data_IF_337234939753
#
_entry.id   IF_337234939753
#
_cell.length_a   1.000
_cell.length_b   1.000
_cell.length_c   1.000
_cell.angle_alpha   90.00
_cell.angle_beta   90.00
_cell.angle_gamma   90.00
#
_symmetry.space_group_name_H-M   'P 1'
#
loop_
_entity.id
_entity.type
_entity.pdbx_description
1 polymer ?
#
# COMPACT_ATOMS: atom_id res chain seq x y z
N UNK A 1 -24.23 -59.77 16.82
CA UNK A 1 -22.85 -60.12 17.45
C UNK A 1 -22.18 -58.25 18.42
N UNK A 2 -22.81 -58.61 19.92
CA UNK A 2 -22.10 -58.98 20.95
C UNK A 2 -20.75 -57.73 21.08
N UNK A 3 -21.19 -56.68 22.41
CA UNK A 3 -20.14 -56.04 23.15
C UNK A 3 -18.59 -56.20 23.77
N UNK A 4 -17.80 -55.13 23.51
CA UNK A 4 -17.08 -55.00 24.79
C UNK A 4 -16.95 -53.57 24.97
N UNK A 5 -17.34 -53.00 25.98
CA UNK A 5 -16.54 -52.46 26.79
C UNK A 5 -15.53 -52.31 27.69
N UNK A 6 -14.49 -51.46 27.46
CA UNK A 6 -13.60 -51.84 28.94
C UNK A 6 -13.38 -49.95 29.58
N UNK A 7 -13.37 -49.82 30.17
CA UNK A 7 -12.77 -48.51 31.02
C UNK A 7 -11.33 -48.49 31.45
N UNK A 8 -11.09 -46.96 31.81
CA UNK A 8 -10.49 -46.70 32.85
C UNK A 8 -8.75 -46.80 32.65
N UNK A 9 -8.28 -45.17 32.53
CA UNK A 9 -7.44 -44.90 33.82
C UNK A 9 -7.30 -43.06 33.57
N UNK A 10 -7.29 -42.68 34.69
CA UNK A 10 -7.12 -41.26 34.41
C UNK A 10 -5.51 -40.54 35.00
N UNK A 11 -4.80 -39.98 33.98
CA UNK A 11 -3.13 -39.58 34.29
C UNK A 11 -3.41 -38.17 33.75
N UNK A 12 -3.25 -37.17 34.28
CA UNK A 12 -3.02 -35.64 34.33
C UNK A 12 -1.52 -35.44 33.74
N UNK A 13 -1.73 -33.88 32.93
CA UNK A 13 -0.67 -33.45 33.01
C UNK A 13 -0.78 -32.32 32.34
N UNK A 14 -0.71 -31.36 32.86
CA UNK A 14 0.35 -29.82 32.60
C UNK A 14 -0.22 -28.70 31.06
N UNK A 15 -0.90 -28.22 31.21
CA UNK A 15 -0.66 -26.36 30.43
C UNK A 15 0.41 -26.43 30.11
N UNK A 16 1.21 -26.31 29.05
CA UNK A 16 2.33 -25.65 28.61
C UNK A 16 2.20 -24.47 27.72
N UNK A 17 2.54 -23.13 28.81
CA UNK A 17 2.74 -21.84 28.20
C UNK A 17 4.45 -21.53 27.84
N UNK A 18 4.35 -21.64 26.61
CA UNK A 18 6.13 -21.33 26.86
C UNK A 18 6.26 -20.00 25.68
N UNK A 19 5.95 -19.47 26.29
CA UNK A 19 6.66 -18.10 26.31
C UNK A 19 7.84 -18.08 24.98
N UNK A 20 7.93 -17.41 23.56
CA UNK A 20 8.82 -16.80 23.21
C UNK A 20 8.55 -15.79 21.77
N UNK A 21 8.55 -14.88 22.61
CA UNK A 21 8.70 -13.52 21.83
C UNK A 21 9.96 -13.68 22.00
N UNK A 22 11.26 -12.40 21.04
CA UNK A 22 12.44 -11.69 21.39
C UNK A 22 13.53 -13.60 19.93
N UNK A 23 13.64 -12.82 18.83
CA UNK A 23 14.64 -12.58 18.16
C UNK A 23 14.09 -12.65 16.93
N UNK A 24 14.54 -11.47 16.25
CA UNK A 24 15.57 -11.37 14.89
C UNK A 24 15.55 -10.41 14.95
N UNK A 25 16.34 -9.29 14.90
CA UNK A 25 16.78 -7.79 14.32
C UNK A 25 18.54 -7.75 14.34
N UNK A 26 19.17 -7.55 13.22
CA UNK A 26 20.41 -6.92 12.52
C UNK A 26 21.48 -8.05 12.39
N UNK A 27 22.44 -7.70 11.92
CA UNK A 27 23.11 -8.48 10.78
C UNK A 27 24.81 -8.75 11.19
N UNK A 28 25.39 -9.55 10.94
CA UNK A 28 26.86 -9.83 10.92
C UNK A 28 27.17 -9.11 10.05
N UNK A 29 28.42 -8.05 10.56
CA UNK A 29 29.53 -7.76 10.21
C UNK A 29 30.69 -8.26 10.82
N UNK A 30 31.65 -8.97 9.64
CA UNK A 30 32.72 -9.99 10.07
C UNK A 30 33.79 -9.05 10.93
N UNK A 31 34.01 -10.27 11.93
CA UNK A 31 35.32 -9.91 13.10
C UNK A 31 35.38 -11.27 13.44
N UNK A 32 36.68 -11.68 13.10
CA UNK A 32 37.15 -13.07 13.71
C UNK A 32 38.09 -12.42 14.80
N UNK A 33 37.54 -13.09 16.00
CA UNK A 33 38.53 -12.83 17.35
C UNK A 33 38.41 -14.13 17.68
N UNK A 34 39.56 -14.60 18.02
CA UNK A 34 39.92 -16.00 18.98
C UNK A 34 38.98 -16.36 20.27
N UNK A 35 38.99 -17.73 20.29
CA UNK A 35 38.42 -18.86 21.13
C UNK A 35 38.87 -18.38 22.57
N UNK A 36 39.87 -17.51 23.36
CA UNK A 36 40.87 -17.71 24.15
C UNK A 36 40.32 -16.84 24.94
N UNK A 37 39.67 -15.60 24.51
CA UNK A 37 39.56 -14.59 25.86
C UNK A 37 38.33 -14.46 26.71
N UNK A 38 36.81 -15.25 26.35
CA UNK A 38 35.90 -15.09 27.35
C UNK A 38 35.33 -16.29 28.01
N UNK A 39 36.49 -16.85 28.92
CA UNK A 39 36.48 -17.85 30.13
C UNK A 39 36.34 -16.71 31.49
N UNK A 40 36.92 -15.73 31.41
CA UNK A 40 37.05 -14.82 32.19
C UNK A 40 36.61 -13.40 32.46
N UNK A 41 35.31 -13.14 32.25
CA UNK A 41 34.17 -12.28 32.53
C UNK A 41 32.86 -12.88 32.84
N UNK A 42 32.46 -14.20 33.16
CA UNK A 42 31.32 -14.74 33.43
C UNK A 42 30.81 -13.95 34.90
N UNK A 43 31.30 -13.43 35.57
CA UNK A 43 31.43 -13.24 37.27
C UNK A 43 31.11 -11.75 38.12
N UNK A 44 30.95 -10.86 36.62
CA UNK A 44 31.14 -9.41 37.87
C UNK A 44 30.38 -8.34 36.67
N UNK A 45 29.15 -8.48 36.12
CA UNK A 45 28.92 -7.47 35.26
C UNK A 45 26.89 -7.08 34.82
N UNK A 46 26.37 -8.03 35.32
CA UNK A 46 24.63 -7.94 35.46
C UNK A 46 23.92 -6.99 36.13
N UNK A 47 24.73 -6.38 37.04
CA UNK A 47 23.97 -5.30 38.35
C UNK A 47 24.76 -4.04 37.90
N UNK A 48 26.25 -3.96 37.63
CA UNK A 48 26.72 -2.70 37.20
C UNK A 48 25.92 -1.67 35.75
N UNK A 49 25.24 -2.75 34.77
CA UNK A 49 25.06 -1.96 33.70
C UNK A 49 23.13 -1.19 33.39
N UNK A 50 22.74 -2.30 34.46
CA UNK A 50 21.47 -1.43 35.20
C UNK A 50 21.41 -0.06 35.61
N UNK A 51 22.65 0.22 36.48
CA UNK A 51 22.24 1.11 37.72
C UNK A 51 22.58 2.56 36.45
N UNK A 52 24.05 2.24 35.52
CA UNK A 52 24.68 3.11 34.01
C UNK A 52 23.49 3.56 33.23
N UNK A 53 22.06 2.81 32.81
CA UNK A 53 21.32 2.75 32.16
C UNK A 53 20.34 3.91 33.04
N UNK A 54 20.26 3.51 34.29
CA UNK A 54 18.91 4.54 34.65
C UNK A 54 19.57 5.65 35.08
N UNK A 55 21.02 6.09 35.28
CA UNK A 55 21.42 7.47 35.14
C UNK A 55 21.73 8.30 34.03
N UNK A 56 21.83 7.56 33.29
CA UNK A 56 21.70 8.20 31.46
C UNK A 56 20.65 9.37 31.29
N UNK A 57 19.24 8.47 31.83
CA UNK A 57 18.50 8.99 31.66
C UNK A 57 17.60 10.20 32.66
N UNK A 58 18.67 10.72 32.82
CA UNK A 58 18.58 12.08 34.46
C UNK A 58 18.77 13.44 33.05
N UNK A 59 19.85 12.92 32.91
CA UNK A 59 20.95 14.27 31.82
C UNK A 59 20.18 15.57 30.81
N UNK A 60 19.17 15.34 30.51
CA UNK A 60 18.34 15.99 29.53
C UNK A 60 16.99 16.85 29.46
N UNK A 61 16.60 17.32 31.18
CA UNK A 61 16.16 18.13 31.40
C UNK A 61 16.38 19.89 31.44
N UNK A 62 15.92 20.73 30.84
CA UNK A 62 16.49 21.66 31.17
C UNK A 62 15.85 22.25 32.79
N UNK A 63 16.90 22.37 33.92
CA UNK A 63 16.72 22.90 35.33
C UNK A 63 16.21 24.25 35.28
N UNK A 64 14.86 24.53 35.23
CA UNK A 64 14.22 25.99 36.13
C UNK A 64 14.20 26.42 37.37
N UNK A 65 15.98 26.95 38.14
CA UNK A 65 15.67 27.35 39.44
C UNK A 65 14.42 27.74 39.86
N UNK A 66 13.81 27.37 40.53
CA UNK A 66 12.78 27.51 41.53
C UNK A 66 13.40 27.85 42.90
N UNK A 67 13.01 29.45 42.89
CA UNK A 67 13.66 29.81 44.53
C UNK A 67 12.43 29.02 45.24
N UNK A 68 12.59 29.01 46.82
CA UNK A 68 12.27 28.48 48.00
C UNK A 68 10.73 29.85 47.89
N UNK A 69 9.35 29.25 48.72
CA UNK A 69 8.17 29.64 48.31
C UNK A 69 7.12 28.78 49.29
N UNK A 70 7.11 29.14 50.68
CA UNK A 70 5.95 27.95 51.45
C UNK A 70 4.39 27.93 50.52
N UNK A 71 4.03 27.11 50.29
CA UNK A 71 2.60 26.72 50.38
C UNK A 71 2.05 25.79 49.30
N UNK A 72 1.15 25.01 49.84
CA UNK A 72 0.12 23.75 49.57
C UNK A 72 0.33 22.47 49.06
N UNK A 73 0.45 21.82 49.71
CA UNK A 73 0.74 19.98 49.05
C UNK A 73 -0.95 19.79 48.09
N UNK A 74 -0.22 20.32 46.85
CA UNK A 74 -1.23 19.50 45.51
C UNK A 74 0.55 19.04 44.59
N UNK A 75 -0.18 17.37 44.41
CA UNK A 75 0.50 16.99 43.00
C UNK A 75 0.19 17.39 42.20
N UNK A 76 0.79 18.37 41.49
CA UNK A 76 0.26 18.68 40.19
C UNK A 76 0.86 17.72 39.12
N UNK A 77 0.07 16.67 39.26
CA UNK A 77 0.04 15.51 37.90
C UNK A 77 -0.14 16.87 36.41
N UNK A 78 0.86 16.64 35.84
CA UNK A 78 1.48 17.49 34.02
C UNK A 78 0.13 16.09 33.70
N UNK A 79 -0.84 16.84 33.64
CA UNK A 79 -1.93 16.10 32.50
C UNK A 79 -1.42 16.84 31.35
N UNK A 80 -0.59 16.18 30.52
CA UNK A 80 -0.37 16.66 29.19
C UNK A 80 -1.98 16.69 28.45
N UNK A 81 -2.46 17.76 27.58
CA UNK A 81 -3.06 17.96 27.14
C UNK A 81 -3.26 16.82 26.02
N UNK A 82 -4.78 15.91 26.21
CA UNK A 82 -5.05 14.43 25.50
C UNK A 82 -4.47 14.94 24.66
N UNK A 83 -4.27 14.26 23.05
CA UNK A 83 -4.08 15.20 22.10
C UNK A 83 -5.62 14.85 21.23
N UNK A 84 -6.28 16.28 21.67
CA UNK A 84 -7.72 16.68 21.87
C UNK A 84 -8.15 16.56 19.85
N UNK A 85 -7.01 16.69 19.10
CA UNK A 85 -6.99 16.41 17.96
C UNK A 85 -6.37 15.34 17.59
N UNK A 86 -7.20 14.15 16.36
CA UNK A 86 -6.60 13.07 15.99
C UNK A 86 -4.98 13.26 15.09
N UNK A 87 -4.62 11.89 15.64
CA UNK A 87 -3.01 11.81 14.69
C UNK A 87 -3.11 11.25 13.28
N UNK A 88 -2.96 11.88 12.33
CA UNK A 88 -2.67 11.21 11.08
C UNK A 88 -1.74 10.13 11.08
N UNK A 89 -2.14 9.12 10.72
CA UNK A 89 -1.16 7.47 10.76
C UNK A 89 -0.84 7.06 9.31
N UNK A 90 -2.57 6.58 8.73
CA UNK A 90 -2.23 5.71 7.51
C UNK A 90 -2.86 6.24 6.67
N UNK A 91 -2.85 6.02 5.39
CA UNK A 91 -3.20 6.20 4.38
C UNK A 91 -3.77 4.78 3.88
N UNK A 92 -4.83 4.31 3.39
CA UNK A 92 -5.05 3.37 2.65
C UNK A 92 -6.37 3.02 2.07
N UNK A 93 -5.69 2.50 0.70
CA UNK A 93 -6.20 2.24 -1.17
C UNK A 93 -7.31 0.41 -0.01
N UNK A 94 -8.06 0.24 -0.95
CA UNK A 94 -8.76 -0.84 -0.93
C UNK A 94 -7.64 -1.80 -0.50
N UNK A 95 -7.22 -2.56 0.83
CA UNK A 95 -6.58 -4.30 1.08
C UNK A 95 -7.30 -5.05 0.26
N UNK A 96 -6.74 -5.63 -0.59
CA UNK A 96 -7.00 -6.90 -0.74
C UNK A 96 -6.57 -8.31 0.60
N UNK A 97 -7.84 -9.38 0.19
CA UNK A 97 -7.56 -10.25 1.60
C UNK A 97 -6.59 -11.17 0.97
N UNK A 98 -6.01 -11.45 -0.33
CA UNK A 98 -6.05 -12.21 -0.92
C UNK A 98 -4.09 -12.45 -0.03
N UNK A 99 -3.84 -13.73 0.32
CA UNK A 99 -2.15 -13.75 0.77
C UNK A 99 -1.07 -13.30 -0.18
N UNK A 100 -0.85 -12.65 -1.30
CA UNK A 100 -0.12 -11.75 -1.96
C UNK A 100 0.45 -10.58 -1.19
N UNK A 101 -0.54 -9.93 -1.00
CA UNK A 101 -0.17 -8.25 -0.49
C UNK A 101 -0.21 -8.12 1.30
N UNK A 102 -0.11 -9.22 2.35
CA UNK A 102 -0.39 -9.54 3.56
C UNK A 102 1.28 -9.19 3.84
N UNK A 103 2.35 -8.56 3.42
CA UNK A 103 3.40 -8.42 3.68
C UNK A 103 3.43 -6.87 4.67
N UNK A 104 4.05 -6.95 5.65
CA UNK A 104 4.54 -5.72 6.32
C UNK A 104 6.14 -5.23 5.34
N UNK A 105 5.65 -3.88 5.24
CA UNK A 105 6.98 -2.97 4.75
C UNK A 105 7.46 -2.35 5.89
N UNK A 106 8.66 -2.49 6.74
CA UNK A 106 8.90 -1.67 8.02
C UNK A 106 9.08 -0.24 7.29
N UNK A 107 8.01 0.60 8.18
CA UNK A 107 8.19 2.20 7.79
C UNK A 107 7.42 2.47 6.60
N UNK A 108 6.90 1.60 6.02
CA UNK A 108 6.32 2.21 4.30
C UNK A 108 4.87 1.59 4.26
N UNK A 109 4.49 0.18 4.69
CA UNK A 109 2.90 -0.28 4.62
C UNK A 109 3.03 -1.07 5.61
N UNK A 110 1.92 -1.26 6.59
CA UNK A 110 0.82 -2.20 7.08
C UNK A 110 0.00 -2.99 6.50
N UNK A 111 -0.52 -4.24 6.48
CA UNK A 111 -0.79 -5.50 5.58
C UNK A 111 -2.30 -4.85 6.50
N UNK A 112 -2.56 -4.44 7.39
CA UNK A 112 -4.06 -3.79 8.23
C UNK A 112 -4.17 -2.05 8.13
N UNK A 113 -3.05 -1.45 7.73
CA UNK A 113 -4.18 -0.25 7.93
C UNK A 113 -3.68 0.61 6.70
N UNK A 114 -2.66 -0.15 5.79
CA UNK A 114 -1.94 0.36 4.12
C UNK A 114 -0.48 1.75 4.41
N UNK A 115 -0.81 2.17 3.56
CA UNK A 115 0.39 3.37 3.50
C UNK A 115 0.56 4.07 4.84
N UNK A 116 1.94 3.95 5.22
CA UNK A 116 2.48 5.01 6.60
C UNK A 116 2.74 6.14 5.89
N UNK A 117 2.13 7.51 6.62
CA UNK A 117 2.42 8.79 6.08
C UNK A 117 4.29 8.89 6.39
N UNK A 118 4.30 9.14 4.95
CA UNK A 118 5.86 9.31 5.01
C UNK A 118 6.46 10.57 5.77
N UNK A 119 5.36 11.66 5.09
CA UNK A 119 5.71 13.16 5.56
C UNK A 119 4.45 13.90 5.20
N UNK A 120 4.50 15.02 6.51
CA UNK A 120 3.88 16.20 6.12
C UNK A 120 4.01 17.31 5.72
N UNK A 121 5.34 17.56 5.60
CA UNK A 121 6.58 18.42 5.23
C UNK A 121 6.31 18.43 3.53
N UNK A 122 5.64 19.88 2.57
CA UNK A 122 5.34 19.67 1.16
C UNK A 122 6.29 19.40 0.75
N UNK A 123 7.91 19.82 0.87
CA UNK A 123 8.73 19.66 0.05
C UNK A 123 9.56 17.84 0.10
N UNK A 124 8.27 17.12 0.97
CA UNK A 124 8.42 15.54 0.54
C UNK A 124 7.18 14.80 0.19
N UNK A 125 6.10 15.60 -0.06
CA UNK A 125 5.43 14.67 -0.58
C UNK A 125 5.30 14.10 -1.78
N UNK A 126 5.89 14.45 -2.50
CA UNK A 126 6.30 12.51 -3.84
C UNK A 126 6.69 11.82 -2.71
N UNK A 127 6.96 11.38 -1.43
CA UNK A 127 6.95 10.04 -0.82
C UNK A 127 6.00 9.97 -0.25
N UNK A 128 5.42 10.38 -0.39
CA UNK A 128 3.60 9.56 0.36
C UNK A 128 2.56 9.27 -0.85
N UNK A 129 2.00 7.86 -0.33
CA UNK A 129 1.02 7.71 -1.29
C UNK A 129 -0.12 9.11 -1.56
N UNK A 130 -0.87 8.52 -3.16
CA UNK A 130 -0.66 8.23 -3.93
C UNK A 130 0.37 8.95 -4.71
N UNK A 131 1.23 7.91 -5.23
CA UNK A 131 2.04 8.88 -6.58
C UNK A 131 1.60 8.75 -7.98
N UNK A 132 0.24 7.85 -8.24
CA UNK A 132 -0.15 7.62 -9.19
C UNK A 132 -1.82 7.55 -9.29
N UNK A 133 -2.49 7.95 -9.98
CA UNK A 133 -4.37 8.61 -9.93
C UNK A 133 -4.92 7.78 -11.18
N UNK A 134 -6.10 7.67 -11.08
CA UNK A 134 -7.31 7.50 -12.26
C UNK A 134 -8.44 7.93 -11.60
N UNK A 135 -9.25 8.29 -12.19
CA UNK A 135 -10.86 8.62 -11.99
C UNK A 135 -11.24 7.61 -11.28
N UNK A 136 -11.91 8.45 -10.10
CA UNK A 136 -13.14 7.47 -9.19
C UNK A 136 -12.60 6.39 -8.18
N UNK A 137 -10.99 6.42 -8.48
CA UNK A 137 -9.94 5.83 -6.71
C UNK A 137 -9.84 6.64 -5.94
N UNK A 138 -10.23 5.98 -5.02
CA UNK A 138 -10.23 6.60 -3.62
C UNK A 138 -9.28 5.95 -2.26
N UNK A 139 -9.48 6.99 -1.09
CA UNK A 139 -8.34 6.19 -0.65
C UNK A 139 -9.00 6.77 0.78
N UNK A 140 -8.43 6.09 2.38
CA UNK A 140 -9.00 6.85 3.64
C UNK A 140 -7.92 7.36 4.44
N UNK A 141 -7.86 8.41 4.65
CA UNK A 141 -6.90 9.10 5.80
C UNK A 141 -7.11 8.16 7.12
N UNK A 142 -6.61 7.44 7.86
CA UNK A 142 -6.45 6.97 9.27
C UNK A 142 -6.17 7.57 10.59
N UNK A 143 -6.99 8.31 10.84
CA UNK A 143 -6.61 9.18 12.27
C UNK A 143 -6.81 8.56 13.39
N UNK A 144 -5.92 8.22 14.36
CA UNK A 144 -6.36 7.70 15.41
C UNK A 144 -6.97 9.34 16.62
N UNK A 145 -8.09 8.74 17.29
CA UNK A 145 -8.94 9.98 17.81
C UNK A 145 -9.90 10.77 17.70
N UNK A 146 -10.28 11.57 18.20
CA UNK A 146 -11.50 12.08 17.53
C UNK A 146 -11.39 13.64 16.64
N UNK A 147 -11.63 13.46 15.48
CA UNK A 147 -11.40 13.94 13.77
C UNK A 147 -13.15 14.94 13.84
N UNK A 148 -14.39 14.49 14.68
CA UNK A 148 -14.97 15.15 14.45
C UNK A 148 -15.83 16.15 14.21
N UNK A 149 -15.28 17.27 15.27
CA UNK A 149 -15.24 18.67 14.49
C UNK A 149 -14.19 19.49 13.68
N UNK A 150 -13.13 18.35 12.82
CA UNK A 150 -12.51 18.87 11.98
C UNK A 150 -13.05 19.19 10.36
N UNK A 151 -12.95 20.33 9.98
CA UNK A 151 -13.25 20.85 8.36
C UNK A 151 -12.84 21.04 7.77
N UNK A 152 -12.59 20.24 6.71
CA UNK A 152 -11.87 19.32 5.78
C UNK A 152 -12.09 20.50 4.26
N UNK A 153 -10.83 20.79 3.69
CA UNK A 153 -10.26 21.39 2.62
C UNK A 153 -9.43 21.30 2.03
N UNK A 154 -9.65 20.76 0.80
CA UNK A 154 -8.47 20.71 -0.34
C UNK A 154 -8.28 21.99 -0.80
N UNK A 155 -6.57 21.75 -1.28
CA UNK A 155 -6.51 22.83 -2.04
C UNK A 155 -5.95 22.28 -3.42
N UNK A 156 -6.60 22.25 -4.75
CA UNK A 156 -6.16 22.36 -5.54
C UNK A 156 -5.08 22.97 -5.98
N UNK A 157 -3.84 22.82 -6.23
CA UNK A 157 -2.49 24.02 -6.73
C UNK A 157 -2.52 23.86 -8.52
N UNK A 158 -4.06 23.96 -8.97
CA UNK A 158 -4.26 24.27 -10.32
C UNK A 158 -4.30 23.09 -10.77
N UNK A 159 -5.45 22.99 -11.96
CA UNK A 159 -5.41 21.66 -12.73
C UNK A 159 -6.79 21.24 -12.97
N UNK A 160 -6.95 19.68 -13.91
CA UNK A 160 -8.18 19.29 -14.13
C UNK A 160 -8.77 17.87 -13.39
N UNK A 161 -7.35 17.87 -12.29
CA UNK A 161 -7.72 16.79 -11.62
C UNK A 161 -8.24 17.07 -10.20
N UNK A 162 -9.52 17.00 -9.87
CA UNK A 162 -10.07 17.33 -8.37
C UNK A 162 -9.90 16.30 -7.37
N UNK A 163 -10.22 16.84 -5.82
CA UNK A 163 -10.34 15.74 -4.49
C UNK A 163 -11.51 15.47 -4.12
N UNK A 164 -12.81 14.73 -3.93
CA UNK A 164 -13.69 14.62 -3.00
C UNK A 164 -13.84 14.57 -1.86
N UNK A 165 -13.86 15.00 -0.77
CA UNK A 165 -13.66 14.47 0.84
C UNK A 165 -15.33 14.55 1.40
N UNK A 166 -15.07 13.24 1.54
CA UNK A 166 -16.13 12.58 2.57
C UNK A 166 -15.86 12.31 3.49
N UNK A 167 -16.43 12.88 5.02
CA UNK A 167 -16.35 11.58 6.28
C UNK A 167 -17.26 10.45 6.13
N UNK A 168 -16.43 9.20 6.52
CA UNK A 168 -16.97 8.41 6.60
C UNK A 168 -16.43 7.76 7.99
N UNK A 169 -18.36 7.37 8.52
CA UNK A 169 -18.20 7.03 10.41
C UNK A 169 -17.88 5.53 10.28
N UNK A 170 -18.21 4.85 9.56
CA UNK A 170 -17.94 3.17 9.94
C UNK A 170 -17.52 3.01 8.45
N UNK A 171 -15.93 2.26 8.31
CA UNK A 171 -15.93 1.81 7.00
C UNK A 171 -16.33 -0.08 7.07
N UNK A 172 -17.32 -0.19 5.76
CA UNK A 172 -18.07 -0.87 5.57
C UNK A 172 -16.63 -1.49 4.86
N UNK A 173 -16.47 -3.16 5.83
CA UNK A 173 -15.62 -4.34 5.58
C UNK A 173 -16.47 -4.54 3.92
N UNK A 174 -15.87 -4.40 3.03
CA UNK A 174 -16.62 -5.37 1.88
C UNK A 174 -16.87 -6.77 2.34
N UNK A 175 -18.02 -7.45 2.45
CA UNK A 175 -17.92 -9.10 3.05
C UNK A 175 -18.14 -9.51 1.92
N UNK A 176 -16.53 -9.59 1.15
CA UNK A 176 -15.96 -10.61 0.50
C UNK A 176 -14.87 -11.26 1.07
N UNK A 177 -15.69 -12.24 2.11
CA UNK A 177 -14.81 -13.18 2.85
C UNK A 177 -13.87 -13.07 3.43
N UNK A 178 -13.69 -13.28 5.09
CA UNK A 178 -12.23 -12.87 5.90
C UNK A 178 -12.00 -11.32 6.32
N UNK A 179 -12.73 -10.96 7.39
CA UNK A 179 -11.74 -10.29 8.70
C UNK A 179 -10.88 -9.55 8.74
N UNK A 180 -11.46 -8.49 7.21
CA UNK A 180 -10.13 -7.72 6.74
C UNK A 180 -10.31 -6.26 7.91
N UNK A 181 -11.63 -6.00 8.75
CA UNK A 181 -11.22 -5.01 10.09
C UNK A 181 -10.97 -5.75 11.11
N UNK A 182 -11.02 -6.95 11.16
CA UNK A 182 -10.08 -7.55 12.89
C UNK A 182 -9.50 -6.62 13.06
N UNK A 183 -8.32 -5.53 12.34
CA UNK A 183 -7.12 -4.91 12.80
C UNK A 183 -7.71 -3.01 13.03
N UNK A 184 -8.72 -3.04 12.56
CA UNK A 184 -9.24 -1.36 12.80
C UNK A 184 -9.70 -0.74 13.81
N UNK A 185 -9.03 -0.45 14.66
CA UNK A 185 -9.73 0.08 16.39
C UNK A 185 -10.91 1.33 16.24
N UNK A 186 -11.95 0.68 17.33
CA UNK A 186 -13.03 1.57 16.91
C UNK A 186 -12.86 3.12 17.35
N UNK A 187 -11.61 3.73 17.79
CA UNK A 187 -10.89 4.97 18.30
C UNK A 187 -10.47 5.45 16.67
N UNK A 188 -10.98 4.77 15.69
CA UNK A 188 -10.37 5.65 14.49
C UNK A 188 -11.25 6.43 13.74
N UNK A 189 -10.87 7.36 13.35
CA UNK A 189 -12.18 8.00 12.37
C UNK A 189 -11.30 8.23 10.82
N UNK A 190 -12.13 8.05 9.72
CA UNK A 190 -11.50 7.93 8.53
C UNK A 190 -12.03 9.07 7.35
N UNK A 191 -11.48 9.85 7.04
CA UNK A 191 -11.92 10.47 5.73
C UNK A 191 -11.38 9.88 4.03
N UNK A 192 -12.46 9.95 3.70
CA UNK A 192 -12.44 9.22 2.45
C UNK A 192 -12.10 10.48 1.22
N UNK A 193 -11.04 9.96 0.39
CA UNK A 193 -10.17 10.97 -0.66
C UNK A 193 -10.91 10.59 -1.72
N UNK A 194 -11.30 10.94 -2.52
CA UNK A 194 -12.01 10.74 -4.16
C UNK A 194 -10.84 11.31 -5.22
N UNK A 195 -10.33 10.45 -6.17
CA UNK A 195 -9.67 11.14 -7.01
C UNK A 195 -10.56 11.36 -8.28
N UNK A 196 -10.78 12.92 -8.94
CA UNK A 196 -11.96 12.88 -10.21
C UNK A 196 -10.83 13.85 -11.00
N UNK A 197 -10.99 13.16 -12.48
CA UNK A 197 -10.11 13.96 -13.50
C UNK A 197 -10.62 13.16 -15.20
N UNK A 198 -9.64 13.47 -16.17
CA UNK A 198 -9.90 12.82 -17.14
C UNK A 198 -10.14 11.37 -16.72
N UNK A 199 -11.15 10.68 -17.68
CA UNK A 199 -12.25 9.46 -18.07
C UNK A 199 -12.46 9.35 -19.00
N UNK A 200 -12.36 8.15 -19.84
CA UNK A 200 -12.91 7.82 -20.80
C UNK A 200 -14.57 7.34 -20.70
N UNK A 201 -15.30 7.91 -21.73
CA UNK A 201 -16.98 7.08 -21.57
C UNK A 201 -17.31 6.38 -22.19
N UNK A 202 -18.37 5.35 -22.15
CA UNK A 202 -19.06 4.35 -22.33
C UNK A 202 -18.53 4.12 -24.19
N UNK A 203 -19.24 5.21 -24.36
CA UNK A 203 -18.81 5.41 -26.10
C UNK A 203 -17.35 5.04 -26.80
N UNK A 204 -16.86 6.11 -26.00
CA UNK A 204 -15.08 5.80 -25.98
C UNK A 204 -14.19 4.61 -25.86
N UNK A 205 -15.15 3.45 -24.73
CA UNK A 205 -14.54 1.70 -25.14
C UNK A 205 -14.81 1.61 -26.23
N UNK A 206 -16.25 1.73 -27.30
CA UNK A 206 -16.74 1.25 -28.00
C UNK A 206 -15.79 1.38 -29.12
N UNK A 207 -15.54 2.73 -29.38
CA UNK A 207 -14.86 3.25 -30.83
C UNK A 207 -13.23 2.55 -30.43
N UNK A 208 -12.52 2.12 -31.29
CA UNK A 208 -11.43 1.76 -31.22
C UNK A 208 -10.18 2.86 -31.74
N UNK A 209 -10.98 4.14 -31.86
CA UNK A 209 -10.03 5.30 -32.35
C UNK A 209 -10.53 6.65 -32.01
N UNK A 210 -11.27 6.61 -30.32
CA UNK A 210 -11.90 7.55 -29.86
C UNK A 210 -11.28 9.37 -29.85
N UNK A 211 -12.25 9.99 -29.80
CA UNK A 211 -11.79 11.36 -29.33
C UNK A 211 -10.82 11.76 -28.50
N UNK A 212 -10.05 12.24 -28.60
CA UNK A 212 -8.68 13.14 -27.47
C UNK A 212 -9.89 12.94 -26.11
N UNK A 213 -8.97 13.17 -24.91
CA UNK A 213 -9.96 13.58 -23.01
C UNK A 213 -8.70 14.38 -23.03
N UNK A 214 -9.27 15.27 -21.99
CA UNK A 214 -7.89 16.21 -21.50
C UNK A 214 -6.60 15.16 -20.78
N UNK A 215 -5.56 15.97 -20.73
CA UNK A 215 -4.36 15.51 -20.22
C UNK A 215 -3.93 16.43 -19.27
N UNK A 216 -3.72 15.12 -17.95
CA UNK A 216 -3.74 16.54 -16.73
C UNK A 216 -2.03 16.60 -17.16
N UNK A 217 -1.48 17.59 -16.39
CA UNK A 217 0.14 18.11 -16.30
C UNK A 217 0.38 17.99 -15.40
N UNK A 218 1.34 17.00 -15.15
CA UNK A 218 2.47 16.13 -13.85
C UNK A 218 3.24 16.37 -13.91
N UNK A 219 4.19 16.35 -12.52
CA UNK A 219 3.56 16.17 -11.26
C UNK A 219 2.93 16.96 -10.83
N UNK A 220 1.62 16.88 -10.06
CA UNK A 220 0.55 17.78 -9.01
C UNK A 220 0.43 17.38 -7.94
N UNK A 221 0.72 18.72 -7.07
CA UNK A 221 0.51 18.62 -5.85
C UNK A 221 -0.66 19.05 -5.21
N UNK A 222 -1.05 17.71 -4.15
CA UNK A 222 -2.69 17.76 -3.37
C UNK A 222 -2.36 18.17 -1.79
N UNK A 223 -2.79 18.83 -1.60
CA UNK A 223 -2.72 19.41 -0.32
C UNK A 223 -4.24 19.06 0.43
N UNK A 224 -4.51 18.43 1.61
CA UNK A 224 -5.93 18.20 3.00
C UNK A 224 -5.50 18.51 3.92
N UNK A 225 -6.44 19.66 4.26
CA UNK A 225 -5.89 20.53 5.44
C UNK A 225 -7.48 19.99 6.40
N UNK A 226 -7.56 19.29 7.54
CA UNK A 226 -8.69 19.62 8.91
C UNK A 226 -7.83 20.95 9.46
N UNK A 227 -9.17 21.54 9.65
CA UNK A 227 -9.14 22.60 10.36
C UNK A 227 -10.29 22.25 11.59
N UNK A 228 -9.36 23.34 12.40
CA UNK A 228 -10.65 23.38 13.62
C UNK A 228 -11.93 24.52 13.88
N UNK A 229 -12.75 24.66 14.77
CA UNK A 229 -13.82 25.53 14.21
C UNK A 229 -13.07 26.86 14.46
N UNK A 230 -11.62 27.49 15.03
CA UNK A 230 -11.07 28.72 14.92
C UNK A 230 -9.98 28.87 13.78
N UNK A 231 -10.33 27.80 12.73
CA UNK A 231 -9.30 27.99 11.71
C UNK A 231 -8.09 28.03 11.67
N UNK A 232 -7.57 26.85 13.15
CA UNK A 232 -6.09 26.34 12.79
C UNK A 232 -6.06 25.13 12.28
N UNK A 233 -4.92 25.02 11.75
CA UNK A 233 -4.53 23.85 10.70
C UNK A 233 -4.18 22.97 11.73
N UNK A 234 -4.85 21.63 11.69
CA UNK A 234 -4.66 20.82 12.97
C UNK A 234 -4.37 19.35 12.43
N UNK A 235 -4.66 18.96 10.84
CA UNK A 235 -4.02 17.52 10.25
C UNK A 235 -3.79 18.48 9.08
N UNK A 236 -2.93 18.09 8.60
CA UNK A 236 -2.46 18.11 7.32
C UNK A 236 -1.77 16.78 6.24
N UNK A 237 -2.26 16.74 5.34
CA UNK A 237 -1.88 15.44 4.47
C UNK A 237 -1.34 15.84 2.87
N UNK A 238 -0.79 16.01 2.29
CA UNK A 238 -0.55 16.15 1.10
C UNK A 238 0.24 15.27 0.64
N UNK A 239 0.21 14.74 -1.14
CA UNK A 239 0.76 13.74 -2.01
C UNK A 239 1.01 14.39 -3.48
N UNK A 240 1.79 13.65 -4.13
CA UNK A 240 2.12 14.36 -5.19
C UNK A 240 1.77 13.29 -6.61
N UNK A 241 0.95 13.43 -7.34
CA UNK A 241 0.33 12.03 -8.35
C UNK A 241 1.46 12.95 -9.82
N UNK A 242 2.28 11.82 -10.17
CA UNK A 242 3.66 11.44 -10.99
C UNK A 242 2.80 11.19 -12.25
N UNK A 243 1.93 10.37 -12.04
CA UNK A 243 0.75 10.07 -13.41
C UNK A 243 -0.75 9.75 -13.09
N UNK A 244 -1.28 9.71 -14.21
CA UNK A 244 -2.48 9.53 -14.58
C UNK A 244 -2.91 8.61 -15.24
N UNK A 245 -3.55 7.22 -14.90
CA UNK A 245 -4.17 6.40 -16.02
C UNK A 245 -5.71 6.07 -16.32
N UNK A 246 -5.57 5.99 -17.20
CA UNK A 246 -7.23 5.70 -18.40
C UNK A 246 -7.48 4.60 -18.10
N UNK A 247 -8.61 3.93 -17.85
CA UNK A 247 -8.84 2.32 -18.15
C UNK A 247 -9.97 2.19 -18.89
N UNK A 248 -9.95 1.70 -20.21
CA UNK A 248 -10.77 1.54 -20.85
C UNK A 248 -11.60 0.69 -20.19
N UNK A 249 -12.92 0.89 -20.60
CA UNK A 249 -13.73 -0.30 -19.84
C UNK A 249 -14.10 -1.29 -21.13
N UNK A 250 -14.76 -2.34 -20.22
CA UNK A 250 -14.44 -3.57 -20.89
C UNK A 250 -15.80 -3.29 -21.74
N UNK A 251 -15.75 -4.03 -23.07
CA UNK A 251 -16.33 -3.61 -23.88
C UNK A 251 -16.43 -5.01 -24.97
N UNK A 252 -16.34 -6.13 -25.15
CA UNK A 252 -16.06 -7.36 -25.74
C UNK A 252 -15.60 -8.39 -24.86
N UNK A 253 -16.43 -9.72 -24.80
CA UNK A 253 -16.03 -11.06 -24.65
C UNK A 253 -15.93 -12.09 -25.74
N UNK A 254 -15.12 -12.70 -25.91
CA UNK A 254 -15.05 -13.58 -27.20
C UNK A 254 -14.42 -15.17 -26.28
N UNK A 255 -15.22 -16.35 -26.01
CA UNK A 255 -14.84 -17.70 -25.13
C UNK A 255 -13.67 -17.84 -25.53
N UNK A 256 -12.91 -17.91 -26.81
CA UNK A 256 -11.95 -18.68 -27.47
C UNK A 256 -10.77 -17.28 -26.98
N UNK A 257 -10.91 -15.78 -26.30
CA UNK A 257 -9.89 -14.85 -26.45
C UNK A 257 -9.78 -14.68 -25.06
N UNK A 258 -10.79 -14.48 -24.71
CA UNK A 258 -11.12 -13.54 -23.14
C UNK A 258 -11.74 -12.56 -23.42
N UNK A 259 -11.77 -11.35 -22.37
CA UNK A 259 -12.11 -10.07 -22.83
C UNK A 259 -11.04 -9.25 -22.74
N UNK A 260 -11.98 -8.04 -23.41
CA UNK A 260 -11.38 -6.74 -24.30
C UNK A 260 -11.05 -7.09 -25.96
N UNK A 261 -9.68 -6.61 -25.95
CA UNK A 261 -9.83 -6.72 -27.97
C UNK A 261 -8.02 -6.93 -28.01
N UNK A 262 -7.79 -6.98 -28.97
CA UNK A 262 -6.09 -7.41 -29.62
C UNK A 262 -5.45 -6.72 -29.48
N UNK A 263 -4.45 -6.72 -29.48
CA UNK A 263 -3.20 -5.90 -28.71
C UNK A 263 -2.85 -4.81 -29.92
N UNK A 264 -3.41 -4.89 -31.32
CA UNK A 264 -3.02 -3.96 -32.07
C UNK A 264 -4.37 -2.96 -31.85
N UNK A 265 -5.67 -3.05 -31.44
CA UNK A 265 -6.49 -2.23 -31.50
C UNK A 265 -6.79 -1.11 -30.05
N UNK A 266 -5.86 -2.25 -28.92
CA UNK A 266 -5.63 -1.59 -27.71
C UNK A 266 -4.10 -0.80 -27.85
N UNK A 267 -3.08 -1.00 -28.80
CA UNK A 267 -2.07 -0.10 -29.02
C UNK A 267 -2.51 1.17 -29.73
N UNK A 268 -3.15 0.94 -30.79
CA UNK A 268 -3.75 2.04 -31.23
C UNK A 268 -4.94 3.44 -30.55
N UNK A 269 -5.37 2.95 -29.37
CA UNK A 269 -6.47 3.05 -28.73
C UNK A 269 -5.80 4.38 -28.14
N UNK A 270 -4.90 3.80 -26.94
CA UNK A 270 -4.05 5.15 -26.06
C UNK A 270 -3.63 6.23 -27.06
N UNK A 271 -3.26 6.34 -27.77
CA UNK A 271 -2.47 7.86 -28.78
C UNK A 271 -3.90 8.29 -28.87
N UNK A 272 -4.75 7.50 -29.10
CA UNK A 272 -5.98 8.62 -30.48
C UNK A 272 -6.50 9.55 -28.72
N UNK A 273 -6.48 8.82 -27.97
CA UNK A 273 -6.64 9.44 -26.42
C UNK A 273 -5.67 10.71 -26.27
N UNK A 274 -4.84 10.98 -26.53
CA UNK A 274 -3.49 11.69 -26.38
C UNK A 274 -1.97 10.99 -25.14
N UNK A 275 -2.84 9.73 -24.83
CA UNK A 275 -2.21 9.24 -23.97
C UNK A 275 -1.39 7.90 -24.60
N UNK A 276 -0.36 6.99 -23.97
CA UNK A 276 0.71 6.04 -24.54
C UNK A 276 -0.18 4.54 -23.76
N UNK A 277 0.15 3.67 -24.07
CA UNK A 277 -0.16 2.59 -23.63
C UNK A 277 1.11 2.02 -22.97
N UNK A 278 0.51 1.55 -22.13
CA UNK A 278 1.19 1.64 -20.18
C UNK A 278 2.56 -0.12 -20.94
N UNK A 279 3.38 0.55 -20.19
CA UNK A 279 4.63 -0.19 -19.85
C UNK A 279 4.37 -1.34 -18.65
N UNK A 280 5.10 -2.35 -18.50
CA UNK A 280 5.32 -3.02 -17.59
C UNK A 280 5.05 -2.40 -15.75
N UNK A 281 6.26 -1.92 -15.82
CA UNK A 281 6.92 -0.33 -15.16
C UNK A 281 6.50 0.50 -14.61
N UNK A 282 5.18 0.58 -15.29
CA UNK A 282 4.06 1.39 -14.77
C UNK A 282 2.71 0.89 -14.15
N UNK A 283 3.10 -0.42 -14.48
CA UNK A 283 1.90 -1.41 -13.31
C UNK A 283 2.27 -1.87 -12.12
N UNK A 284 3.44 -2.73 -11.99
CA UNK A 284 3.97 -3.52 -10.94
C UNK A 284 5.65 -3.32 -11.20
N UNK A 285 5.42 -3.58 -10.01
CA UNK A 285 7.32 -4.01 -9.44
C UNK A 285 7.27 -5.30 -9.50
N UNK A 286 7.06 -6.23 -10.20
CA UNK A 286 7.11 -7.81 -10.28
C UNK A 286 8.65 -7.97 -10.95
N UNK A 287 9.04 -8.78 -10.88
CA UNK A 287 10.51 -9.31 -11.37
C UNK A 287 10.16 -10.86 -11.87
N UNK A 288 9.43 -10.96 -13.64
CA UNK A 288 9.66 -12.02 -14.34
C UNK A 288 10.71 -12.21 -14.44
N UNK A 289 11.79 -13.22 -13.98
CA UNK A 289 12.61 -13.62 -14.35
C UNK A 289 12.47 -16.08 -14.17
N UNK A 290 13.18 -16.22 -15.13
CA UNK A 290 13.24 -18.06 -14.42
C UNK A 290 14.64 -17.93 -14.04
N UNK A 291 13.89 -18.51 -12.61
CA UNK A 291 15.40 -18.53 -11.64
C UNK A 291 15.42 -19.93 -11.39
N UNK A 292 14.90 -20.67 -12.20
CA UNK A 292 15.15 -21.95 -12.61
C UNK A 292 14.76 -22.81 -10.98
N UNK A 293 14.00 -22.24 -9.66
CA UNK A 293 13.78 -22.73 -8.45
C UNK A 293 12.15 -23.09 -8.27
N UNK A 294 11.75 -23.21 -9.65
CA UNK A 294 9.88 -23.37 -9.32
C UNK A 294 9.38 -22.65 -8.72
N UNK A 295 9.61 -21.00 -8.58
CA UNK A 295 8.70 -20.55 -7.26
C UNK A 295 8.20 -19.41 -8.46
N UNK A 296 8.59 -18.62 -9.12
CA UNK A 296 8.35 -17.93 -10.22
C UNK A 296 7.39 -18.59 -11.78
N UNK A 297 7.05 -20.33 -11.53
CA UNK A 297 6.95 -20.82 -12.55
C UNK A 297 6.02 -22.24 -12.01
N UNK A 298 5.52 -21.73 -10.70
CA UNK A 298 4.09 -22.79 -10.10
C UNK A 298 2.71 -22.77 -10.23
N UNK A 299 2.59 -22.57 -11.35
CA UNK A 299 1.29 -22.19 -12.38
C UNK A 299 1.92 -22.50 -13.76
N UNK A 300 1.53 -23.78 -14.44
CA UNK A 300 2.07 -24.04 -16.05
C UNK A 300 1.45 -23.39 -16.82
N UNK A 301 0.20 -22.57 -16.56
CA UNK A 301 -0.41 -21.47 -17.23
C UNK A 301 0.03 -20.13 -17.75
N UNK A 302 1.26 -19.63 -16.33
CA UNK A 302 1.48 -18.53 -16.48
C UNK A 302 3.54 -18.92 -15.93
N UNK A 303 3.71 -19.28 -17.82
CA UNK A 303 5.20 -18.91 -17.70
C UNK A 303 5.55 -17.86 -17.81
N UNK A 304 7.38 -17.60 -17.13
CA UNK A 304 7.66 -16.04 -17.39
C UNK A 304 9.09 -16.32 -17.93
N UNK A 305 8.73 -16.20 -18.99
CA UNK A 305 9.91 -16.76 -19.98
C UNK A 305 11.36 -15.56 -20.41
N UNK A 306 11.15 -14.98 -19.65
CA UNK A 306 12.21 -13.27 -19.81
C UNK A 306 12.80 -12.95 -18.73
N UNK A 307 13.74 -12.20 -18.92
CA UNK A 307 13.95 -11.01 -18.20
C UNK A 307 13.33 -9.67 -17.90
N UNK A 308 12.26 -9.58 -17.38
CA UNK A 308 11.28 -8.61 -17.31
C UNK A 308 11.07 -7.80 -15.95
N UNK A 309 12.04 -6.53 -16.07
CA UNK A 309 11.62 -6.08 -14.47
C UNK A 309 10.29 -5.11 -14.56
N UNK A 310 9.75 -4.86 -13.66
CA UNK A 310 8.85 -3.38 -13.48
C UNK A 310 9.44 -2.85 -12.71
N UNK A 311 8.70 -1.97 -11.88
CA UNK A 311 9.08 -0.29 -11.42
C UNK A 311 9.66 -0.76 -10.60
N UNK A 312 10.82 0.05 -9.47
CA UNK A 312 12.01 -0.12 -8.82
C UNK A 312 11.12 1.00 -7.66
N UNK A 313 11.57 0.27 -6.26
CA UNK A 313 12.32 -1.06 -5.89
C UNK A 313 11.54 -2.38 -6.22
N UNK A 314 11.95 -3.34 -6.98
CA UNK A 314 11.44 -4.39 -7.49
C UNK A 314 11.01 -5.34 -6.43
N UNK A 315 10.24 -6.16 -6.42
CA UNK A 315 9.50 -7.18 -5.72
C UNK A 315 10.50 -8.63 -5.97
N UNK A 316 10.43 -9.44 -4.66
CA UNK A 316 11.29 -10.61 -4.52
C UNK A 316 11.05 -11.35 -5.76
N UNK A 317 10.09 -11.51 -6.51
CA UNK A 317 9.24 -12.48 -7.33
C UNK A 317 8.27 -11.61 -8.46
N UNK A 318 7.67 -12.71 -9.17
CA UNK A 318 6.71 -12.57 -10.28
C UNK A 318 5.75 -11.94 -9.64
N UNK A 319 5.35 -11.32 -8.23
CA UNK A 319 4.40 -10.73 -8.23
C UNK A 319 4.36 -9.55 -7.79
N UNK A 320 3.34 -8.36 -7.68
CA UNK A 320 3.71 -7.07 -7.40
C UNK A 320 3.56 -7.19 -5.44
N UNK A 321 4.43 -6.09 -5.01
CA UNK A 321 4.74 -5.95 -3.45
C UNK A 321 4.38 -4.67 -3.49
N UNK A 322 3.24 -4.05 -2.35
CA UNK A 322 3.00 -3.07 -2.11
C UNK A 322 4.35 -1.56 -2.20
N UNK A 323 4.08 -1.02 -2.49
CA UNK A 323 5.48 0.01 -2.66
C UNK A 323 4.97 1.44 -3.08
N UNK A 324 5.29 2.07 -2.71
CA UNK A 324 4.60 3.89 -3.35
C UNK A 324 6.01 4.34 -3.98
N UNK A 325 5.60 4.57 -5.42
CA UNK A 325 6.02 4.68 -6.78
C UNK A 325 6.71 3.72 -7.12
N UNK A 326 5.79 2.48 -6.68
CA UNK A 326 6.67 1.42 -8.04
C UNK A 326 5.63 1.05 -8.74
N UNK A 327 4.71 1.88 -9.23
CA UNK A 327 3.92 1.01 -9.95
C UNK A 327 1.83 1.01 -9.93
N UNK A 328 1.06 1.28 -10.52
CA UNK A 328 -0.01 1.59 -10.46
C UNK A 328 -0.84 0.12 -9.63
N UNK A 329 -0.54 -1.03 -9.60
CA UNK A 329 -1.01 -2.03 -8.80
C UNK A 329 -0.41 -2.23 -7.66
N UNK A 330 1.09 -1.65 -7.43
CA UNK A 330 1.70 -1.95 -5.94
C UNK A 330 1.14 -0.47 -4.96
N UNK A 331 0.51 0.35 -5.70
CA UNK A 331 -0.30 1.38 -4.99
C UNK A 331 -1.56 1.10 -4.74
N UNK A 332 -2.13 0.98 -5.52
CA UNK A 332 -4.05 0.85 -5.72
C UNK A 332 -4.13 -0.98 -5.04
N UNK A 333 -3.80 -1.48 -5.54
CA UNK A 333 -3.79 -3.16 -5.85
C UNK A 333 -5.12 -3.18 -7.07
N UNK A 334 -5.88 -4.13 -7.13
CA UNK A 334 -6.85 -4.62 -8.28
C UNK A 334 -8.04 -3.40 -8.77
N UNK A 335 -8.00 -3.17 -9.78
CA UNK A 335 -9.11 -1.69 -9.89
C UNK A 335 -10.38 -2.00 -9.56
N UNK A 336 -10.88 -2.93 -9.87
CA UNK A 336 -12.30 -3.86 -10.04
C UNK A 336 -12.68 -3.18 -8.74
N UNK A 337 -12.07 -3.53 -7.49
CA UNK A 337 -12.32 -2.83 -5.87
C UNK A 337 -13.14 -1.51 -6.06
N UNK A 338 -12.76 -0.42 -7.02
CA UNK A 338 -12.76 0.80 -6.99
C UNK A 338 -14.01 1.23 -7.05
N UNK A 339 -14.08 0.86 -8.60
CA UNK A 339 -15.31 0.80 -9.70
C UNK A 339 -15.95 -0.36 -10.77
N UNK A 340 -16.79 -0.71 -10.55
CA UNK A 340 -17.70 -1.70 -11.07
C UNK A 340 -17.40 -1.97 -12.37
N UNK A 341 -17.54 -1.03 -13.56
CA UNK A 341 -16.82 -1.01 -14.66
C UNK A 341 -15.59 -1.56 -15.44
N UNK A 342 -14.57 -1.57 -14.00
CA UNK A 342 -13.20 -1.91 -14.22
C UNK A 342 -13.31 -3.58 -13.76
N UNK A 343 -14.48 -4.37 -14.27
CA UNK A 343 -14.73 -5.42 -13.52
C UNK A 343 -13.81 -6.99 -14.04
N UNK A 344 -13.83 -6.88 -15.70
CA UNK A 344 -12.52 -7.71 -15.99
C UNK A 344 -10.99 -7.21 -16.44
N UNK A 345 -10.99 -6.25 -16.01
CA UNK A 345 -9.34 -5.26 -15.97
C UNK A 345 -8.35 -5.89 -15.73
N UNK A 346 -8.52 -7.66 -15.57
CA UNK A 346 -7.11 -8.54 -14.59
C UNK A 346 -6.36 -8.62 -15.58
N UNK A 347 -6.11 -8.51 -17.09
CA UNK A 347 -4.97 -8.63 -17.91
C UNK A 347 -5.02 -7.81 -18.76
N UNK A 348 -3.93 -7.29 -18.58
CA UNK A 348 -3.30 -5.76 -19.35
C UNK A 348 -2.24 -6.47 -20.17
N UNK A 349 -2.69 -5.02 -21.77
CA UNK A 349 -1.99 -5.05 -22.48
C UNK A 349 -0.29 -4.19 -22.23
N UNK A 350 0.63 -4.55 -22.52
CA UNK A 350 1.67 -3.39 -22.09
C UNK A 350 2.43 -3.68 -23.40
N UNK A 351 2.98 -2.32 -24.05
CA UNK A 351 4.25 -2.40 -24.74
C UNK A 351 5.17 -2.57 -24.90
N UNK A 352 5.31 -3.44 -23.90
CA UNK A 352 7.01 -4.09 -23.49
C UNK A 352 7.08 -5.40 -24.60
N UNK A 353 8.23 -5.40 -25.71
CA UNK A 353 8.49 -6.76 -26.29
C UNK A 353 8.92 -7.44 -25.32
N UNK A 354 8.13 -8.67 -26.01
CA UNK A 354 8.99 -10.15 -25.56
C UNK A 354 9.31 -11.36 -26.19
N UNK A 355 10.17 -10.90 -26.93
CA UNK A 355 10.96 -11.74 -27.73
C UNK A 355 11.14 -12.11 -29.19
N UNK A 356 9.71 -11.76 -29.35
CA UNK A 356 9.73 -12.29 -31.34
C UNK A 356 8.02 -11.02 -31.48
N UNK A 357 7.99 -11.27 -32.49
CA UNK A 357 7.02 -10.44 -33.27
C UNK A 357 5.96 -10.82 -32.60
N UNK A 358 5.12 -11.66 -32.06
CA UNK A 358 3.69 -12.41 -32.15
C UNK A 358 3.58 -12.18 -30.55
N UNK A 359 4.59 -11.95 -29.79
CA UNK A 359 3.99 -11.32 -28.52
C UNK A 359 4.79 -10.42 -27.84
N UNK A 360 4.14 -9.87 -26.86
CA UNK A 360 4.42 -9.01 -25.75
C UNK A 360 4.21 -9.40 -24.36
N UNK A 361 4.91 -8.66 -23.28
CA UNK A 361 4.49 -8.56 -21.97
C UNK A 361 2.65 -8.04 -22.03
N UNK A 362 2.33 -8.90 -20.55
CA UNK A 362 0.79 -8.21 -19.96
C UNK A 362 1.16 -8.28 -18.64
N UNK A 363 0.38 -7.74 -18.04
CA UNK A 363 0.33 -7.67 -16.40
C UNK A 363 -1.23 -8.06 -15.85
N UNK A 364 -1.00 -9.04 -15.00
CA UNK A 364 -2.35 -9.40 -14.13
C UNK A 364 -2.03 -8.25 -13.25
N UNK A 365 -3.65 -7.43 -13.04
CA UNK A 365 -3.97 -6.79 -11.96
C UNK A 365 -4.21 -6.74 -10.68
N UNK A 366 -4.52 -8.34 -11.05
CA UNK A 366 -5.10 -8.72 -9.31
C UNK A 366 -3.55 -9.14 -8.58
N UNK A 367 -2.93 -9.42 -8.89
CA UNK A 367 -1.33 -10.12 -8.55
C UNK A 367 -0.26 -9.03 -8.91
N UNK A 368 -0.50 -8.64 -9.41
CA UNK A 368 0.26 -7.74 -10.43
C UNK A 368 1.82 -8.31 -11.50
N UNK A 369 1.51 -9.51 -11.52
CA UNK A 369 2.01 -10.54 -11.51
C UNK A 369 2.26 -10.17 -13.36
N UNK A 370 3.80 -10.49 -14.17
CA UNK A 370 4.27 -10.15 -15.55
C UNK A 370 4.11 -11.56 -16.04
N UNK A 371 3.80 -11.54 -17.22
CA UNK A 371 3.17 -12.29 -18.26
C UNK A 371 3.59 -12.67 -19.54
N UNK A 372 4.39 -13.16 -20.46
CA UNK A 372 4.55 -13.16 -21.97
C UNK A 372 3.42 -13.59 -22.58
N UNK A 373 2.56 -12.95 -23.27
CA UNK A 373 1.08 -12.89 -23.95
C UNK A 373 1.31 -12.86 -25.68
N UNK A 374 0.22 -14.14 -26.10
CA UNK A 374 0.58 -14.10 -27.55
C UNK A 374 -0.66 -12.93 -27.87
N UNK A 375 0.05 -11.73 -29.00
CA UNK A 375 -1.27 -10.84 -29.28
C UNK A 375 -2.33 -11.17 -29.89
N UNK A 376 -2.42 -12.40 -30.10
CA UNK A 376 -3.87 -12.87 -30.71
C UNK A 376 -5.17 -13.33 -29.63
N UNK A 377 -4.41 -13.05 -28.50
CA UNK A 377 -5.60 -12.99 -27.83
C UNK A 377 -6.19 -11.58 -27.22
N UNK A 378 -7.35 -11.82 -26.25
CA UNK A 378 -8.02 -10.22 -25.96
C UNK A 378 -7.54 -9.78 -24.33
N UNK A 379 -7.26 -8.85 -24.65
CA UNK A 379 -7.26 -8.27 -23.17
C UNK A 379 -7.36 -6.93 -23.01
N UNK A 380 -7.27 -6.62 -21.55
CA UNK A 380 -8.00 -5.15 -21.49
C UNK A 380 -6.69 -4.24 -21.84
N UNK A 381 -7.18 -2.81 -21.40
CA UNK A 381 -6.18 -1.66 -21.79
C UNK A 381 -6.09 -0.59 -20.64
N UNK A 382 -4.97 -0.01 -20.35
CA UNK A 382 -4.91 0.75 -19.52
C UNK A 382 -3.73 1.87 -20.25
N UNK A 383 -4.14 3.07 -20.25
CA UNK A 383 -3.45 3.95 -20.85
C UNK A 383 -2.72 4.57 -20.12
N UNK A 384 -1.32 5.76 -20.01
CA UNK A 384 -0.85 6.29 -18.73
C UNK A 384 -0.71 7.59 -19.56
N UNK A 385 -0.83 8.81 -19.11
CA UNK A 385 0.26 9.99 -19.10
C UNK A 385 1.57 10.06 -20.36
N UNK A 386 1.93 10.63 -21.09
CA UNK A 386 2.92 10.77 -22.44
C UNK A 386 4.41 10.04 -21.12
#
# INVERSE_FOLDING_TARGET
MHYHFRHQHWQTNVLNLSNRCIRCVFPLASFIFSKLFLKSLSKLSRKVLLALLLLSCLWHLPALAGQNGRGDNRSDAIILPALQWGELKYVRPILESYRQFRFTIPGIWDPDYGALVQSTNPASYALNFPTTGADGLYFYLLMVGEVDELIWESSPNEGIITILLERVTEMRCLEIEFDVCRGINRSMSFLKVTLKGPATTNSQWQNPYPSRIAVPRLPQTFEIIGRDSGGNEVIKYGFVLQKWFVIRGDYKYDPRKGWGGTFQEQEAWCPSLGYRLTQVKDLTNAVCIDRGDGKDSTNPYFKCPGSKFGAMPSSPNNRAQRRIGAGFVTEWGWPTNYIHHFYPAIWIWTSDWAGDSDHVYGTDTSSGSVMRDWKGNYRNTVCVTP
#
